data_IF_889629525930
#
_entry.id   IF_889629525930
#
_cell.length_a   1.000
_cell.length_b   1.000
_cell.length_c   1.000
_cell.angle_alpha   90.00
_cell.angle_beta   90.00
_cell.angle_gamma   90.00
#
_symmetry.space_group_name_H-M   'P 1'
#
loop_
_entity.id
_entity.type
_entity.pdbx_description
1 polymer ?
#
# COMPACT_ATOMS: atom_id res chain seq x y z
N UNK A 1 25.33 24.52 22.04
CA UNK A 1 24.00 24.18 21.43
C UNK A 1 24.51 22.87 20.43
N UNK A 2 23.27 21.78 21.08
CA UNK A 2 23.89 20.78 19.98
C UNK A 2 23.67 21.25 18.46
N UNK A 3 24.59 20.83 17.66
CA UNK A 3 24.41 21.53 15.99
C UNK A 3 23.14 20.52 15.60
N UNK A 4 21.95 21.36 14.99
CA UNK A 4 20.86 20.43 14.84
C UNK A 4 20.85 19.72 13.81
N UNK A 5 22.51 19.60 13.06
CA UNK A 5 22.61 18.56 11.79
C UNK A 5 22.58 17.56 12.68
N UNK A 6 22.90 16.99 13.73
CA UNK A 6 22.77 15.55 14.20
C UNK A 6 21.94 15.50 14.29
N UNK A 7 20.69 15.80 15.22
CA UNK A 7 19.11 15.09 15.40
C UNK A 7 18.62 15.09 13.64
N UNK A 8 18.87 16.13 13.18
CA UNK A 8 18.25 16.10 11.58
C UNK A 8 18.60 14.49 10.54
N UNK A 9 19.98 14.51 11.12
CA UNK A 9 20.61 13.55 10.75
C UNK A 9 20.15 11.87 10.89
N UNK A 10 20.03 11.39 12.35
CA UNK A 10 19.81 10.79 13.33
C UNK A 10 18.13 10.42 12.79
N UNK A 11 17.40 11.46 12.54
CA UNK A 11 15.93 11.57 12.34
C UNK A 11 15.76 10.82 10.74
N UNK A 12 16.17 11.07 10.02
CA UNK A 12 16.80 10.64 8.53
C UNK A 12 16.78 9.41 8.10
N UNK A 13 18.33 8.72 9.16
CA UNK A 13 18.93 7.65 8.47
C UNK A 13 17.92 6.61 9.76
N UNK A 14 17.32 6.75 10.50
CA UNK A 14 16.02 6.22 11.40
C UNK A 14 14.89 6.27 11.21
N UNK A 15 13.95 7.13 11.79
CA UNK A 15 12.77 6.80 11.65
C UNK A 15 12.29 7.21 10.22
N UNK A 16 12.49 8.07 9.83
CA UNK A 16 12.36 8.55 8.37
C UNK A 16 12.74 7.38 7.57
N UNK A 17 13.70 6.78 7.29
CA UNK A 17 13.94 5.86 6.45
C UNK A 17 13.41 5.00 6.67
N UNK A 18 13.26 4.33 8.13
CA UNK A 18 12.68 3.15 8.57
C UNK A 18 11.18 3.07 7.75
N UNK A 19 10.62 4.41 7.90
CA UNK A 19 9.23 4.41 7.61
C UNK A 19 9.16 3.94 5.86
N UNK A 20 10.01 5.10 5.20
CA UNK A 20 9.99 5.06 3.68
C UNK A 20 10.04 3.41 3.22
N UNK A 21 11.13 2.33 3.97
CA UNK A 21 11.50 1.50 3.70
C UNK A 21 10.49 0.47 3.65
N UNK A 22 9.66 0.73 4.91
CA UNK A 22 8.12 -0.23 5.06
C UNK A 22 7.15 0.29 4.02
N UNK A 23 6.97 1.42 4.25
CA UNK A 23 5.88 1.71 3.09
C UNK A 23 6.61 1.52 1.26
N UNK A 24 7.83 1.49 1.40
CA UNK A 24 8.28 1.00 0.08
C UNK A 24 7.92 -0.80 -0.39
N UNK A 25 8.12 -1.57 1.22
CA UNK A 25 7.96 -2.55 1.17
C UNK A 25 6.16 -3.37 0.42
N UNK A 26 5.69 -2.42 1.70
CA UNK A 26 4.19 -2.67 1.59
C UNK A 26 3.68 -2.16 0.05
N UNK A 27 4.14 -1.32 -0.72
CA UNK A 27 3.51 -1.08 -1.15
C UNK A 27 4.02 -2.05 -2.48
N UNK A 28 4.59 -2.82 -3.13
CA UNK A 28 5.33 -3.95 -3.87
C UNK A 28 4.34 -4.98 -3.66
N UNK A 29 4.43 -5.37 -2.08
CA UNK A 29 3.77 -6.86 -1.70
C UNK A 29 2.15 -6.95 -2.47
N UNK A 30 1.79 -5.54 -1.84
CA UNK A 30 0.23 -5.19 -1.85
C UNK A 30 -0.35 -4.83 -3.75
N UNK A 31 0.64 -4.15 -4.87
CA UNK A 31 0.46 -4.36 -5.80
C UNK A 31 0.83 -5.88 -6.71
N UNK A 32 1.70 -6.26 -6.04
CA UNK A 32 2.17 -7.86 -6.58
C UNK A 32 0.93 -8.80 -6.71
N UNK A 33 0.52 -8.60 -5.19
CA UNK A 33 -0.94 -9.26 -4.76
C UNK A 33 -1.92 -9.09 -5.97
N UNK A 34 -2.61 -7.60 -5.60
CA UNK A 34 -3.23 -7.13 -6.84
C UNK A 34 -3.53 -7.31 -8.28
N UNK A 35 -2.01 -7.68 -9.08
CA UNK A 35 -1.94 -7.45 -10.38
C UNK A 35 -1.71 -9.51 -10.00
N UNK A 36 -1.53 -10.04 -9.60
CA UNK A 36 -1.65 -11.42 -9.65
C UNK A 36 -3.06 -12.17 -9.71
N UNK A 37 -3.99 -11.50 -8.46
CA UNK A 37 -5.54 -11.99 -8.51
C UNK A 37 -5.80 -11.54 -9.57
N UNK A 38 -6.18 -10.10 -9.99
CA UNK A 38 -6.52 -9.94 -11.05
C UNK A 38 -6.05 -10.63 -12.43
N UNK A 39 -4.79 -10.94 -12.54
CA UNK A 39 -4.39 -11.63 -13.75
C UNK A 39 -5.23 -12.69 -14.23
N UNK A 40 -5.08 -13.93 -12.81
CA UNK A 40 -5.31 -14.40 -12.82
C UNK A 40 -6.83 -14.82 -13.01
N UNK A 41 -7.78 -14.08 -12.24
CA UNK A 41 -9.35 -13.80 -12.35
C UNK A 41 -9.53 -13.89 -13.65
N UNK A 42 -8.93 -13.01 -14.81
CA UNK A 42 -9.25 -12.13 -16.31
C UNK A 42 -9.17 -13.16 -16.85
N UNK A 43 -8.00 -14.03 -16.66
CA UNK A 43 -7.53 -14.95 -18.18
C UNK A 43 -8.09 -16.24 -17.73
N UNK A 44 -8.88 -16.72 -16.17
CA UNK A 44 -9.53 -17.81 -15.67
C UNK A 44 -10.77 -17.29 -16.33
N UNK A 45 -11.45 -16.09 -16.28
CA UNK A 45 -12.76 -15.71 -16.97
C UNK A 45 -12.89 -16.07 -18.03
N UNK A 46 -11.74 -15.23 -19.22
CA UNK A 46 -11.88 -15.79 -20.72
C UNK A 46 -11.38 -16.85 -21.30
N UNK A 47 -10.53 -17.99 -19.83
CA UNK A 47 -10.80 -19.03 -20.73
C UNK A 47 -11.98 -20.61 -20.11
N UNK A 48 -12.68 -19.91 -19.22
CA UNK A 48 -13.58 -20.61 -19.05
C UNK A 48 -14.61 -21.44 -19.97
N UNK A 49 -15.26 -20.24 -20.71
CA UNK A 49 -15.84 -20.60 -22.09
C UNK A 49 -15.43 -20.93 -22.83
N UNK A 50 -14.34 -20.83 -23.35
CA UNK A 50 -13.56 -21.69 -24.34
C UNK A 50 -13.41 -23.41 -24.02
N UNK A 51 -13.66 -23.69 -22.66
CA UNK A 51 -13.04 -25.21 -21.93
C UNK A 51 -14.76 -25.86 -21.95
N UNK A 52 -15.38 -24.71 -22.14
CA UNK A 52 -17.25 -25.46 -22.04
C UNK A 52 -17.11 -25.73 -23.91
N UNK A 53 -16.75 -25.15 -24.54
CA UNK A 53 -16.89 -25.33 -26.27
C UNK A 53 -16.50 -26.89 -26.50
N UNK A 54 -15.47 -27.51 -25.48
CA UNK A 54 -14.71 -28.16 -26.25
C UNK A 54 -15.47 -29.72 -25.40
N UNK A 55 -16.06 -30.59 -26.38
CA UNK A 55 -16.75 -31.75 -25.90
C UNK A 55 -15.72 -32.67 -25.42
N UNK A 56 -14.52 -32.62 -25.24
CA UNK A 56 -13.81 -33.61 -24.85
C UNK A 56 -13.09 -33.52 -23.48
N UNK A 57 -13.53 -32.10 -22.81
CA UNK A 57 -13.17 -31.92 -21.20
C UNK A 57 -14.34 -32.21 -20.71
N UNK A 58 -14.04 -32.56 -19.40
CA UNK A 58 -15.02 -32.85 -18.31
C UNK A 58 -15.41 -31.82 -18.16
N UNK A 59 -16.80 -31.53 -17.73
CA UNK A 59 -17.20 -30.45 -17.04
C UNK A 59 -16.78 -29.88 -15.49
N UNK A 60 -16.33 -30.82 -15.13
CA UNK A 60 -15.45 -30.41 -13.68
C UNK A 60 -14.45 -29.39 -13.77
N UNK A 61 -13.62 -29.57 -14.96
CA UNK A 61 -12.34 -28.82 -15.01
C UNK A 61 -12.81 -27.30 -15.41
N UNK A 62 -13.76 -26.32 -15.81
CA UNK A 62 -14.07 -25.23 -16.04
C UNK A 62 -14.92 -24.96 -15.03
N UNK A 63 -15.69 -26.36 -14.10
CA UNK A 63 -16.36 -25.51 -12.93
C UNK A 63 -15.21 -25.10 -11.75
N UNK A 64 -14.11 -25.73 -11.44
CA UNK A 64 -13.35 -26.07 -10.35
C UNK A 64 -12.70 -24.51 -10.79
N UNK A 65 -12.52 -24.45 -12.21
CA UNK A 65 -11.65 -22.79 -12.65
C UNK A 65 -12.66 -21.73 -12.45
N UNK A 66 -13.66 -21.77 -12.75
CA UNK A 66 -14.90 -20.54 -12.12
C UNK A 66 -14.80 -20.34 -10.83
N UNK A 67 -14.67 -21.74 -9.58
CA UNK A 67 -14.88 -21.37 -8.79
C UNK A 67 -13.25 -20.59 -8.44
N UNK A 68 -12.55 -20.73 -8.69
CA UNK A 68 -10.66 -20.61 -8.14
C UNK A 68 -11.36 -18.90 -8.46
N UNK A 69 -11.21 -18.97 -9.34
CA UNK A 69 -11.30 -17.39 -10.19
C UNK A 69 -12.73 -16.65 -9.10
N UNK A 70 -13.55 -16.91 -8.74
CA UNK A 70 -14.72 -16.71 -7.51
C UNK A 70 -13.93 -15.92 -6.55
N UNK A 71 -13.06 -17.10 -6.32
CA UNK A 71 -12.50 -16.94 -4.64
C UNK A 71 -11.26 -15.86 -4.72
N UNK A 72 -10.74 -15.91 -6.02
CA UNK A 72 -9.73 -14.82 -6.31
C UNK A 72 -10.18 -13.39 -6.71
N UNK A 73 -11.22 -13.21 -6.95
CA UNK A 73 -12.05 -11.66 -6.59
C UNK A 73 -12.58 -12.03 -5.58
N UNK A 74 -13.00 -12.11 -4.80
CA UNK A 74 -13.20 -12.32 -3.54
C UNK A 74 -12.61 -11.87 -2.68
N UNK A 75 -11.43 -12.41 -2.73
CA UNK A 75 -10.17 -12.56 -1.60
C UNK A 75 -9.36 -11.17 -1.91
N UNK A 76 -9.16 -10.42 -3.54
CA UNK A 76 -9.55 -8.94 -3.49
C UNK A 76 -10.52 -7.98 -2.84
N UNK A 77 -11.94 -8.39 -3.37
CA UNK A 77 -12.35 -7.44 -2.61
C UNK A 77 -12.77 -7.42 -0.87
N UNK A 78 -12.03 -8.49 -0.58
CA UNK A 78 -12.00 -8.34 0.83
C UNK A 78 -10.69 -7.53 1.25
N UNK A 79 -9.31 -7.74 0.47
CA UNK A 79 -8.39 -7.69 1.42
C UNK A 79 -7.90 -5.77 0.50
N UNK A 80 -8.45 -5.56 -0.52
CA UNK A 80 -8.19 -4.35 -1.51
C UNK A 80 -6.70 -3.97 -0.90
N UNK A 81 -6.11 -4.75 -2.06
CA UNK A 81 -4.69 -5.24 -2.41
C UNK A 81 -4.50 -4.10 -3.51
N UNK A 82 -5.16 -3.62 -4.15
CA UNK A 82 -5.15 -2.27 -5.41
C UNK A 82 -5.47 -1.15 -4.52
N UNK A 83 -6.20 -1.23 -3.57
CA UNK A 83 -6.36 0.15 -2.51
C UNK A 83 -4.93 0.82 -1.62
N UNK A 84 -4.74 -0.35 -0.95
CA UNK A 84 -3.87 -0.73 -0.22
C UNK A 84 -2.44 -0.28 -0.85
N UNK A 85 -2.11 -0.82 -1.78
CA UNK A 85 -0.78 -0.09 -2.56
C UNK A 85 -0.93 1.34 -3.41
N UNK A 86 -2.14 1.65 -3.81
CA UNK A 86 -2.29 3.44 -4.06
C UNK A 86 -2.12 4.36 -2.73
N UNK A 87 -2.38 4.05 -1.55
CA UNK A 87 -2.37 4.52 -0.25
C UNK A 87 -0.90 4.68 0.28
N UNK A 88 -0.75 2.99 0.41
CA UNK A 88 1.39 3.19 0.67
C UNK A 88 2.31 3.78 -0.42
N UNK A 89 1.55 4.00 -2.14
CA UNK A 89 2.46 4.38 -3.04
C UNK A 89 2.53 6.57 -2.50
N UNK A 90 1.46 6.69 -2.61
CA UNK A 90 0.91 8.20 -1.63
C UNK A 90 1.67 8.68 -0.79
N UNK A 91 1.64 7.75 0.85
CA UNK A 91 2.38 8.21 1.71
C UNK A 91 3.93 8.46 1.65
N UNK A 92 4.80 6.98 0.45
CA UNK A 92 6.07 7.25 0.20
C UNK A 92 6.17 8.48 -0.43
N UNK A 93 5.41 9.04 -1.63
CA UNK A 93 5.91 10.38 -2.17
C UNK A 93 5.55 10.95 -1.58
N UNK A 94 4.18 11.41 -0.58
CA UNK A 94 4.64 12.82 -0.01
C UNK A 94 5.81 12.57 1.11
N UNK A 95 6.58 11.62 2.21
CA UNK A 95 7.30 11.69 2.48
C UNK A 95 8.61 12.00 1.46
N UNK A 96 8.81 11.57 0.43
CA UNK A 96 9.80 12.13 -0.47
C UNK A 96 9.49 13.92 -1.12
N UNK A 97 8.94 14.14 -1.17
CA UNK A 97 8.22 14.91 -1.19
C UNK A 97 8.86 15.87 0.09
N UNK A 98 8.46 15.88 0.96
CA UNK A 98 8.69 16.67 2.49
C UNK A 98 9.88 16.67 2.56
N UNK A 99 10.48 15.32 2.62
CA UNK A 99 12.45 15.44 2.32
C UNK A 99 13.01 16.45 1.48
N UNK A 100 12.98 16.32 -0.05
CA UNK A 100 13.44 16.96 -0.81
C UNK A 100 13.35 18.54 -0.65
N UNK A 101 12.10 19.24 -0.46
CA UNK A 101 11.83 20.36 0.32
C UNK A 101 12.33 20.89 1.46
N UNK A 102 12.69 20.26 2.70
CA UNK A 102 13.02 20.04 3.80
C UNK A 102 14.64 19.98 3.12
N UNK A 103 15.43 19.68 2.57
CA UNK A 103 16.88 19.47 2.61
C UNK A 103 16.90 20.34 0.89
N UNK A 104 16.15 21.13 0.35
CA UNK A 104 16.24 22.61 -0.60
C UNK A 104 16.00 23.76 0.27
N UNK A 105 15.60 23.63 1.30
CA UNK A 105 15.10 24.40 2.67
C UNK A 105 14.27 25.60 1.63
N UNK A 106 13.53 24.90 0.94
CA UNK A 106 12.57 25.76 -0.20
C UNK A 106 10.84 25.41 0.97
N UNK A 107 9.95 26.65 0.28
CA UNK A 107 8.79 26.65 0.79
C UNK A 107 8.81 26.77 1.93
N UNK A 108 8.19 26.01 3.14
CA UNK A 108 8.00 26.30 4.29
C UNK A 108 9.29 25.87 5.18
N UNK A 109 10.64 25.69 4.57
CA UNK A 109 11.29 25.16 5.16
C UNK A 109 12.17 26.15 5.11
N UNK A 110 12.11 27.74 4.84
CA UNK A 110 12.85 28.90 4.45
C UNK A 110 13.82 29.28 5.59
N UNK A 111 12.61 29.46 6.88
CA UNK A 111 13.30 29.60 8.33
C UNK A 111 14.47 28.52 8.90
N UNK A 112 15.58 28.33 8.75
CA UNK A 112 16.26 27.53 9.60
C UNK A 112 16.09 27.14 10.66
N UNK A 113 15.38 27.70 11.57
CA UNK A 113 15.83 28.01 13.41
C UNK A 113 14.08 26.68 13.38
N UNK A 114 12.87 26.59 12.40
CA UNK A 114 11.88 26.59 12.47
C UNK A 114 11.78 24.98 11.46
N UNK A 115 12.85 25.12 10.24
CA UNK A 115 13.01 23.91 9.62
C UNK A 115 12.68 22.39 10.21
N UNK A 116 13.83 22.15 10.81
CA UNK A 116 13.34 20.60 11.22
C UNK A 116 12.45 20.35 12.58
N UNK A 117 12.08 21.02 13.53
CA UNK A 117 10.69 21.02 13.86
C UNK A 117 9.37 20.65 13.24
N UNK A 118 9.47 21.43 12.05
CA UNK A 118 8.36 21.25 11.21
C UNK A 118 8.17 20.40 10.42
N UNK A 119 9.71 20.12 9.99
CA UNK A 119 9.40 18.69 8.93
C UNK A 119 9.24 17.61 9.44
N UNK A 120 10.04 17.15 10.65
CA UNK A 120 9.65 16.10 11.64
C UNK A 120 7.72 15.86 11.54
N UNK A 121 7.45 16.70 11.85
CA UNK A 121 5.71 17.12 12.29
C UNK A 121 5.02 16.97 11.31
N UNK A 122 5.80 17.02 9.50
CA UNK A 122 4.79 16.58 9.00
C UNK A 122 4.81 15.37 8.96
N UNK A 123 6.20 15.09 8.78
CA UNK A 123 6.51 13.55 8.29
C UNK A 123 5.44 12.48 9.13
N UNK A 124 5.54 13.13 10.77
CA UNK A 124 4.94 12.28 11.41
C UNK A 124 3.25 11.61 11.27
N UNK A 125 2.68 13.46 10.93
CA UNK A 125 0.96 13.22 10.42
C UNK A 125 1.05 12.51 9.56
N UNK A 126 1.88 12.10 7.53
CA UNK A 126 1.87 11.48 6.79
C UNK A 126 1.68 9.75 7.66
N UNK A 127 2.55 9.65 8.33
CA UNK A 127 2.31 8.15 9.07
C UNK A 127 1.60 8.35 9.61
N UNK A 128 0.51 8.78 10.36
CA UNK A 128 -0.58 9.22 11.16
C UNK A 128 -1.70 8.50 10.38
N UNK A 129 -1.70 8.81 8.99
CA UNK A 129 -2.65 8.81 7.74
C UNK A 129 -2.89 7.58 7.73
N UNK A 130 -1.63 6.86 8.14
CA UNK A 130 -1.94 5.25 7.56
C UNK A 130 -2.58 4.38 8.86
N UNK A 131 -1.11 5.12 9.96
CA UNK A 131 -2.11 4.35 11.24
C UNK A 131 -3.61 4.47 11.53
N UNK A 132 -4.05 5.60 11.04
CA UNK A 132 -5.94 5.41 10.67
C UNK A 132 -6.15 4.34 9.96
N UNK A 133 -5.79 4.52 8.49
CA UNK A 133 -6.00 3.53 7.57
C UNK A 133 -6.16 2.04 7.66
N UNK A 134 -5.32 1.79 8.58
CA UNK A 134 -5.31 0.34 8.54
C UNK A 134 -5.68 -0.12 10.06
N UNK A 135 -6.01 1.20 11.17
CA UNK A 135 -6.96 0.26 11.89
C UNK A 135 -8.41 0.05 11.97
N UNK A 136 -8.78 1.58 11.16
CA UNK A 136 -10.20 1.35 10.65
C UNK A 136 -10.27 0.18 9.42
N UNK A 137 -9.58 -0.05 8.44
CA UNK A 137 -10.02 -1.33 7.92
C UNK A 137 -9.93 -2.83 8.28
N UNK A 138 -9.18 -2.82 9.52
CA UNK A 138 -8.92 -3.91 10.04
C UNK A 138 -9.86 -4.26 11.06
N UNK A 139 -10.43 -3.06 11.83
CA UNK A 139 -11.56 -3.08 12.56
C UNK A 139 -12.94 -3.60 12.22
N UNK A 140 -13.25 -3.03 10.94
CA UNK A 140 -14.27 -3.62 10.38
C UNK A 140 -14.39 -4.88 10.13
N UNK A 141 -13.06 -5.58 9.99
CA UNK A 141 -12.75 -6.92 9.83
C UNK A 141 -13.38 -7.79 11.00
N UNK A 142 -13.35 -6.81 12.15
CA UNK A 142 -13.61 -7.59 13.93
C UNK A 142 -14.97 -7.74 14.19
N UNK A 143 -15.37 -6.43 13.40
CA UNK A 143 -17.61 -6.19 13.26
C UNK A 143 -18.06 -6.79 12.57
N UNK A 144 -17.49 -7.61 11.47
CA UNK A 144 -18.42 -9.02 10.90
C UNK A 144 -17.91 -10.08 11.70
N UNK A 145 -18.63 -10.21 12.88
CA UNK A 145 -18.99 -11.81 13.38
C UNK A 145 -20.41 -12.04 12.88
N UNK A 146 -19.80 -13.36 11.87
CA UNK A 146 -21.45 -13.82 11.47
C UNK A 146 -22.16 -13.57 10.66
N UNK A 147 -22.36 -13.32 8.99
CA UNK A 147 -23.56 -13.37 8.51
C UNK A 147 -23.38 -14.94 7.87
#
# INVERSE_FOLDING_TARGET
>A
MQPLTNNAEQYLKGRWQQQYDYYSQQAIYNKRWHQSLLLFSTIGALVVPVLLNIADIPKLVPTILSMLVSIALALEGVYHYGDSWRLFRQALEALKEERALYEAGAAAYMDPQKAFPLFVERCEDIMQIEGKGYFERHKLKKLEPNL
#
